data_IF_328925299797
#
_entry.id   IF_328925299797
#
_cell.length_a   1.000
_cell.length_b   1.000
_cell.length_c   1.000
_cell.angle_alpha   90.00
_cell.angle_beta   90.00
_cell.angle_gamma   90.00
#
_symmetry.space_group_name_H-M   'P 1'
#
loop_
_entity.id
_entity.type
_entity.pdbx_description
1 polymer ?
#
# COMPACT_ATOMS: atom_id res chain seq x y z
N UNK A 1 -61.07 7.19 -32.43
CA UNK A 1 -59.68 7.93 -31.73
C UNK A 1 -59.12 6.91 -31.66
N UNK A 2 -58.10 6.47 -32.19
CA UNK A 2 -56.61 5.41 -33.13
C UNK A 2 -55.77 5.84 -32.27
N UNK A 3 -55.33 4.51 -31.92
CA UNK A 3 -53.63 4.56 -31.22
C UNK A 3 -52.48 4.74 -32.38
N UNK A 4 -51.68 5.18 -31.99
CA UNK A 4 -50.10 5.49 -32.89
C UNK A 4 -49.90 4.30 -32.92
N UNK A 5 -49.08 3.40 -33.29
CA UNK A 5 -48.21 2.44 -33.41
C UNK A 5 -46.48 2.84 -33.32
N UNK A 6 -45.66 2.11 -32.31
CA UNK A 6 -44.48 2.58 -32.23
C UNK A 6 -43.82 1.83 -33.32
N UNK A 7 -42.16 2.16 -33.33
CA UNK A 7 -41.47 1.64 -34.76
C UNK A 7 -40.66 0.76 -34.56
N UNK A 8 -40.18 -0.56 -34.44
CA UNK A 8 -39.89 -1.55 -34.41
C UNK A 8 -37.94 -1.25 -34.61
N UNK A 9 -37.40 -1.09 -33.77
CA UNK A 9 -36.18 -1.17 -33.51
C UNK A 9 -35.39 -2.35 -34.38
N UNK A 10 -34.37 -2.24 -35.39
CA UNK A 10 -34.02 -3.23 -35.98
C UNK A 10 -32.19 -3.30 -35.39
N UNK A 11 -31.81 -4.06 -34.46
CA UNK A 11 -30.46 -4.51 -34.49
C UNK A 11 -29.64 -4.97 -35.32
N UNK A 12 -28.60 -4.33 -35.97
CA UNK A 12 -27.30 -5.34 -36.80
C UNK A 12 -26.49 -5.46 -35.42
N UNK A 13 -26.72 -6.70 -35.04
CA UNK A 13 -25.06 -7.17 -34.83
C UNK A 13 -23.99 -7.36 -35.78
N UNK A 14 -22.77 -6.34 -35.58
CA UNK A 14 -21.52 -6.41 -36.80
C UNK A 14 -20.28 -6.96 -35.37
N UNK A 15 -20.11 -8.55 -36.02
CA UNK A 15 -19.29 -8.71 -35.28
C UNK A 15 -17.30 -8.82 -36.04
N UNK A 16 -16.16 -7.97 -35.87
CA UNK A 16 -15.09 -8.39 -36.57
C UNK A 16 -14.66 -10.09 -35.84
N UNK A 17 -14.07 -9.88 -36.86
CA UNK A 17 -13.38 -11.75 -36.85
C UNK A 17 -11.97 -11.97 -35.98
N UNK A 18 -11.39 -12.54 -35.55
CA UNK A 18 -9.63 -12.88 -35.13
C UNK A 18 -8.91 -13.26 -36.25
N UNK A 19 -7.82 -12.64 -35.68
CA UNK A 19 -6.59 -13.68 -36.10
C UNK A 19 -5.06 -12.80 -36.26
N UNK A 20 -4.38 -13.51 -35.25
CA UNK A 20 -2.67 -13.53 -35.84
C UNK A 20 -1.54 -13.14 -34.53
N UNK A 21 -0.69 -14.18 -34.09
CA UNK A 21 0.50 -13.81 -33.05
C UNK A 21 1.48 -13.68 -34.24
N UNK A 22 2.54 -13.34 -33.59
CA UNK A 22 4.03 -13.82 -34.35
C UNK A 22 5.02 -13.04 -32.79
N UNK A 23 6.10 -13.78 -32.36
CA UNK A 23 7.00 -13.98 -33.11
C UNK A 23 8.19 -12.88 -32.51
N UNK A 24 9.48 -11.98 -32.03
CA UNK A 24 10.23 -13.15 -31.25
C UNK A 24 10.94 -12.08 -30.80
N UNK A 25 11.79 -12.14 -29.73
CA UNK A 25 13.78 -12.27 -29.48
C UNK A 25 13.69 -12.07 -27.71
N UNK A 26 14.28 -13.02 -27.23
CA UNK A 26 15.81 -13.55 -27.09
C UNK A 26 16.46 -12.39 -27.15
N UNK A 27 17.30 -12.37 -25.29
CA UNK A 27 18.07 -11.54 -24.94
C UNK A 27 19.08 -12.57 -23.93
N UNK A 28 19.51 -13.01 -23.93
CA UNK A 28 20.81 -13.46 -23.65
C UNK A 28 21.52 -12.88 -23.44
N UNK A 29 22.66 -12.44 -22.12
CA UNK A 29 23.44 -11.74 -21.65
C UNK A 29 24.08 -12.36 -20.58
N UNK A 30 25.17 -13.30 -20.64
CA UNK A 30 26.18 -13.82 -19.76
C UNK A 30 26.65 -12.49 -18.63
N UNK A 31 26.86 -12.83 -17.66
CA UNK A 31 27.80 -12.54 -16.86
C UNK A 31 28.79 -13.10 -15.96
N UNK A 32 29.53 -13.68 -16.66
CA UNK A 32 31.21 -14.13 -15.88
C UNK A 32 30.69 -14.67 -14.31
N UNK A 33 31.35 -16.06 -13.81
CA UNK A 33 31.77 -16.72 -13.19
C UNK A 33 33.18 -16.21 -12.69
N UNK A 34 33.00 -15.97 -10.95
CA UNK A 34 34.71 -15.81 -10.29
C UNK A 34 34.07 -16.98 -9.60
N UNK A 35 35.58 -17.75 -9.97
CA UNK A 35 35.69 -19.03 -8.75
C UNK A 35 37.08 -18.25 -7.79
N UNK A 36 36.17 -18.17 -6.80
CA UNK A 36 37.22 -17.74 -5.39
C UNK A 36 37.47 -19.38 -5.22
N UNK A 37 38.89 -19.69 -5.12
CA UNK A 37 39.53 -21.09 -4.83
C UNK A 37 40.43 -20.63 -3.24
N UNK A 38 40.33 -21.68 -2.58
CA UNK A 38 40.91 -21.53 -1.21
C UNK A 38 42.14 -21.06 -0.98
N UNK A 39 42.29 -20.33 0.33
CA UNK A 39 44.17 -21.01 1.01
C UNK A 39 44.21 -21.18 2.39
N UNK A 40 43.72 -21.67 2.81
CA UNK A 40 43.73 -22.31 4.73
C UNK A 40 45.64 -22.47 4.50
N UNK A 41 46.65 -22.08 5.68
CA UNK A 41 47.27 -22.81 6.54
C UNK A 41 46.79 -22.94 7.88
N UNK A 42 46.96 -23.87 8.55
CA UNK A 42 47.27 -24.16 9.80
C UNK A 42 48.68 -24.85 9.88
N UNK A 43 48.83 -25.39 11.16
CA UNK A 43 49.93 -24.17 11.59
C UNK A 43 51.34 -25.19 12.84
N UNK A 44 52.27 -24.04 13.43
CA UNK A 44 53.35 -24.30 13.72
C UNK A 44 53.71 -23.83 15.13
N UNK A 45 54.24 -24.55 16.35
CA UNK A 45 54.34 -24.54 17.45
C UNK A 45 55.80 -23.80 18.31
N UNK A 46 56.42 -23.91 19.78
CA UNK A 46 55.63 -22.87 20.47
C UNK A 46 57.78 -22.05 20.55
N UNK A 47 57.59 -20.87 21.13
CA UNK A 47 58.63 -21.26 21.42
C UNK A 47 58.29 -20.32 23.23
N UNK A 48 59.09 -20.56 24.33
CA UNK A 48 59.42 -20.50 25.62
C UNK A 48 60.35 -19.38 25.57
N UNK A 49 60.38 -18.18 26.74
CA UNK A 49 61.32 -17.47 27.13
C UNK A 49 60.61 -16.59 27.90
N UNK A 50 61.27 -16.68 29.41
CA UNK A 50 60.95 -16.37 30.41
C UNK A 50 60.43 -14.80 30.85
N UNK A 51 59.36 -14.86 31.94
CA UNK A 51 59.55 -14.36 33.52
C UNK A 51 59.77 -13.39 33.40
N UNK A 52 58.93 -11.98 33.80
CA UNK A 52 59.47 -11.43 34.89
C UNK A 52 58.47 -10.12 35.18
N UNK A 53 57.91 -9.73 36.20
CA UNK A 53 57.31 -9.21 37.13
C UNK A 53 55.51 -9.61 36.75
N UNK A 54 55.28 -9.87 37.76
CA UNK A 54 53.68 -9.72 38.10
C UNK A 54 53.48 -8.87 38.96
N UNK A 55 53.15 -7.61 38.54
CA UNK A 55 52.80 -6.00 38.87
C UNK A 55 51.54 -6.30 39.41
N UNK A 56 50.73 -7.14 40.32
CA UNK A 56 49.45 -6.94 40.94
C UNK A 56 49.43 -5.39 40.84
N UNK A 57 48.67 -4.25 40.25
CA UNK A 57 47.85 -3.54 40.68
C UNK A 57 47.08 -2.59 39.90
N UNK A 58 46.00 -2.27 39.71
CA UNK A 58 44.97 -1.91 38.56
C UNK A 58 44.79 -2.28 37.48
N UNK A 59 43.25 -3.07 37.97
CA UNK A 59 42.15 -3.59 37.23
C UNK A 59 41.56 -2.07 36.58
N UNK A 60 41.69 -1.81 35.35
CA UNK A 60 41.06 -0.56 34.77
C UNK A 60 39.83 -1.05 35.15
N UNK A 61 38.84 -0.78 35.61
CA UNK A 61 37.22 -1.34 35.21
C UNK A 61 37.12 -1.21 33.72
N UNK A 62 36.70 -2.82 33.87
CA UNK A 62 36.21 -2.96 32.50
C UNK A 62 34.86 -2.10 32.17
N UNK A 63 34.55 -1.76 31.51
CA UNK A 63 33.32 -0.75 31.10
C UNK A 63 32.12 -2.08 31.52
N UNK A 64 31.16 -1.43 32.24
CA UNK A 64 30.19 -2.43 32.82
C UNK A 64 29.79 -2.56 30.85
N UNK A 65 28.62 -3.89 30.89
CA UNK A 65 28.13 -4.11 29.51
C UNK A 65 27.04 -3.50 29.77
N UNK A 66 26.61 -2.74 31.28
CA UNK A 66 25.44 -1.61 30.93
C UNK A 66 25.31 -0.52 30.17
N UNK A 67 26.50 -0.31 29.77
CA UNK A 67 27.08 1.11 29.08
C UNK A 67 26.44 1.09 27.62
N UNK A 68 26.31 -0.17 27.23
CA UNK A 68 26.35 -0.80 25.34
C UNK A 68 24.89 -0.48 25.19
N UNK A 69 24.18 -0.28 25.79
CA UNK A 69 22.19 -0.04 25.80
C UNK A 69 21.71 1.15 25.39
N UNK A 70 22.58 2.24 25.37
CA UNK A 70 22.34 3.45 24.93
C UNK A 70 22.78 3.41 23.37
N UNK A 71 22.80 2.48 22.30
CA UNK A 71 23.12 2.56 21.23
C UNK A 71 21.76 3.00 20.24
N UNK A 72 21.66 4.32 20.07
CA UNK A 72 21.22 4.88 19.32
C UNK A 72 19.81 4.44 18.70
N UNK A 73 18.32 5.28 18.94
CA UNK A 73 17.40 4.57 17.81
C UNK A 73 17.72 5.41 16.52
N UNK A 74 18.60 5.11 15.81
CA UNK A 74 19.03 4.98 14.60
C UNK A 74 17.93 4.76 13.46
N UNK A 75 17.79 5.40 12.55
CA UNK A 75 16.51 4.75 11.59
C UNK A 75 16.84 3.59 11.36
N UNK A 76 15.73 2.36 11.55
CA UNK A 76 15.77 1.53 11.39
C UNK A 76 15.99 0.68 9.30
N UNK A 77 16.95 0.39 9.64
CA UNK A 77 16.84 -0.20 7.93
C UNK A 77 15.54 -0.85 7.36
N UNK A 78 14.97 -0.32 6.43
CA UNK A 78 13.71 -0.80 5.72
C UNK A 78 12.29 -0.96 6.76
N UNK A 79 11.83 -0.04 7.97
CA UNK A 79 11.12 0.14 8.82
C UNK A 79 9.73 0.05 7.78
N UNK A 80 8.79 -0.86 8.42
CA UNK A 80 7.37 -0.55 7.48
C UNK A 80 6.91 0.53 8.11
N UNK A 81 6.52 1.63 6.93
CA UNK A 81 5.44 2.80 7.68
C UNK A 81 4.44 2.72 7.35
N UNK A 82 3.36 2.49 8.11
CA UNK A 82 1.74 2.86 7.85
C UNK A 82 1.62 4.32 7.64
N UNK A 83 1.08 4.84 6.71
CA UNK A 83 0.94 6.34 6.72
C UNK A 83 -0.33 6.34 6.65
N UNK A 84 -1.16 5.83 5.95
CA UNK A 84 -2.46 5.27 6.46
C UNK A 84 -3.28 4.23 6.24
N UNK A 85 -4.58 4.05 6.62
CA UNK A 85 -5.32 2.64 6.52
C UNK A 85 -6.75 2.92 6.89
N UNK A 86 -7.24 1.99 5.79
CA UNK A 86 -9.41 1.80 6.13
C UNK A 86 -9.40 0.51 6.06
N UNK A 87 -10.62 0.46 6.76
CA UNK A 87 -11.57 -0.75 6.86
C UNK A 87 -12.94 -0.54 6.88
N UNK A 88 -13.53 -1.05 5.73
CA UNK A 88 -15.26 -1.06 6.00
C UNK A 88 -15.44 0.45 5.97
N UNK A 89 -14.59 1.56 5.09
CA UNK A 89 -15.19 3.10 5.41
C UNK A 89 -15.07 3.71 6.54
N UNK A 90 -14.07 2.92 7.64
CA UNK A 90 -13.30 3.45 8.88
C UNK A 90 -11.99 3.86 8.73
N UNK A 91 -11.58 4.93 9.36
CA UNK A 91 -9.95 4.65 9.62
C UNK A 91 -9.27 3.79 10.76
N UNK A 92 -8.34 2.88 10.76
CA UNK A 92 -7.94 1.94 11.38
C UNK A 92 -6.36 2.07 11.27
N UNK A 93 -5.62 3.40 10.86
CA UNK A 93 -4.36 3.70 10.76
C UNK A 93 -3.76 2.86 12.16
N UNK A 94 -4.25 3.18 13.32
CA UNK A 94 -3.29 3.61 14.35
C UNK A 94 -3.45 1.80 14.92
N UNK A 95 -4.40 1.20 14.40
CA UNK A 95 -4.04 -0.65 14.57
C UNK A 95 -3.58 -0.42 14.27
N UNK A 96 -3.23 -0.49 13.00
CA UNK A 96 -2.14 -1.50 11.98
C UNK A 96 -1.05 -1.00 12.04
N UNK A 97 -0.50 0.56 12.94
CA UNK A 97 0.84 0.71 13.20
C UNK A 97 1.15 0.11 14.26
N UNK A 98 0.10 -0.16 15.30
CA UNK A 98 0.52 -1.02 16.66
C UNK A 98 0.48 -2.33 16.39
N UNK A 99 0.17 -3.09 15.23
CA UNK A 99 0.33 -4.28 14.52
C UNK A 99 2.02 -4.52 14.35
N UNK A 100 2.06 -3.53 13.73
CA UNK A 100 3.40 -3.38 12.61
C UNK A 100 4.35 -3.54 13.85
N UNK A 101 4.19 -2.33 14.74
CA UNK A 101 5.93 -1.90 16.21
C UNK A 101 6.16 -1.65 14.82
N UNK A 102 7.61 -1.70 15.92
CA UNK A 102 9.04 -1.72 14.48
C UNK A 102 9.44 -2.49 14.02
N UNK A 103 8.37 -3.76 13.31
CA UNK A 103 8.99 -4.88 12.22
C UNK A 103 9.27 -4.02 10.75
N UNK A 104 9.79 -5.18 10.08
CA UNK A 104 9.65 -4.87 8.03
C UNK A 104 8.39 -5.43 7.86
N UNK A 105 8.01 -5.68 8.56
CA UNK A 105 6.62 -7.20 7.93
C UNK A 105 5.56 -7.00 8.67
N UNK A 106 4.47 -7.04 7.63
CA UNK A 106 3.16 -6.69 8.33
C UNK A 106 2.51 -8.58 7.94
N UNK A 107 2.11 -9.26 8.46
CA UNK A 107 1.56 -10.61 8.91
C UNK A 107 -0.05 -9.94 8.44
N UNK A 108 -0.99 -10.32 7.89
CA UNK A 108 -2.24 -10.36 7.82
C UNK A 108 -3.33 -11.67 7.47
N UNK A 109 -3.97 -11.90 8.38
CA UNK A 109 -5.24 -13.09 8.36
C UNK A 109 -6.64 -12.15 7.94
N UNK A 110 -6.80 -12.22 6.65
CA UNK A 110 -8.07 -11.18 6.15
C UNK A 110 -8.90 -11.65 6.94
N UNK A 111 -8.96 -13.04 7.22
CA UNK A 111 -10.58 -13.73 7.55
C UNK A 111 -10.63 -13.54 9.12
N UNK A 112 -9.45 -12.80 9.71
CA UNK A 112 -9.35 -12.95 11.39
C UNK A 112 -9.10 -11.59 11.99
N UNK A 113 -9.19 -10.59 10.83
CA UNK A 113 -8.51 -9.29 10.62
C UNK A 113 -9.62 -8.34 11.27
N UNK A 114 -11.05 -8.64 11.73
CA UNK A 114 -11.56 -8.03 12.63
C UNK A 114 -11.79 -8.10 13.95
N UNK A 115 -10.85 -8.92 14.46
CA UNK A 115 -10.13 -9.24 15.63
C UNK A 115 -9.15 -8.33 16.40
N UNK A 116 -8.80 -7.99 15.24
CA UNK A 116 -7.13 -6.41 15.57
C UNK A 116 -7.70 -5.34 15.24
N UNK A 117 -8.81 -5.16 14.52
CA UNK A 117 -9.16 -3.54 13.46
C UNK A 117 -10.20 -3.45 14.56
N UNK A 118 -9.98 -1.75 15.26
CA UNK A 118 -11.62 -1.24 16.06
C UNK A 118 -11.81 0.08 15.54
N UNK A 119 -13.12 -0.05 15.14
CA UNK A 119 -14.38 -0.53 15.08
C UNK A 119 -14.47 -1.87 14.27
N UNK A 120 -15.44 -2.97 14.37
CA UNK A 120 -16.03 -3.60 13.11
C UNK A 120 -16.76 -2.53 12.63
N UNK A 121 -16.96 -1.73 11.77
CA UNK A 121 -18.31 -0.65 11.11
C UNK A 121 -19.20 -1.73 10.40
N UNK A 122 -19.21 -2.63 10.13
CA UNK A 122 -20.47 -3.19 9.54
C UNK A 122 -20.05 -5.40 9.58
N UNK A 123 -20.96 -5.49 10.96
CA UNK A 123 -20.25 -7.13 11.36
C UNK A 123 -21.36 -7.79 10.41
N UNK A 124 -21.05 -9.08 9.78
CA UNK A 124 -21.44 -9.84 9.02
C UNK A 124 -21.38 -9.30 7.19
N UNK A 125 -20.53 -8.45 6.85
CA UNK A 125 -20.63 -7.61 5.81
C UNK A 125 -19.11 -8.13 5.54
N UNK A 126 -18.89 -8.02 4.17
CA UNK A 126 -17.45 -7.91 3.34
C UNK A 126 -16.98 -7.04 3.78
N UNK A 127 -15.98 -6.36 4.60
CA UNK A 127 -15.17 -5.17 4.12
C UNK A 127 -14.13 -5.09 3.34
N UNK A 128 -13.17 -4.09 3.02
CA UNK A 128 -12.02 -3.75 2.41
C UNK A 128 -11.53 -3.08 3.53
N UNK A 129 -10.26 -3.90 3.47
CA UNK A 129 -8.68 -2.86 3.93
C UNK A 129 -8.12 -2.39 2.56
N UNK A 130 -7.77 -0.87 3.05
CA UNK A 130 -6.97 -0.54 2.22
C UNK A 130 -5.79 0.47 3.15
N UNK A 131 -4.31 0.41 2.52
CA UNK A 131 -3.56 0.74 3.11
C UNK A 131 -2.60 1.46 2.20
N UNK A 132 -2.35 3.05 2.38
CA UNK A 132 -1.41 3.28 1.81
C UNK A 132 0.27 3.46 3.03
N UNK A 133 1.67 2.83 2.56
CA UNK A 133 2.64 2.57 3.18
C UNK A 133 4.21 2.98 2.78
N UNK A 134 4.82 2.91 3.07
CA UNK A 134 6.24 3.15 2.56
C UNK A 134 7.46 2.29 3.60
N UNK A 135 8.54 1.86 3.11
CA UNK A 135 9.60 2.08 3.96
C UNK A 135 10.69 2.85 4.23
N UNK A 136 11.01 3.14 5.24
CA UNK A 136 12.05 4.02 5.95
C UNK A 136 13.27 4.07 4.97
N UNK A 137 14.19 3.30 4.22
CA UNK A 137 15.24 3.30 3.69
C UNK A 137 14.58 3.81 2.18
N UNK A 138 13.38 3.64 1.47
CA UNK A 138 13.02 4.35 0.15
C UNK A 138 13.95 5.57 0.34
N UNK A 139 14.82 6.23 -0.38
CA UNK A 139 15.62 6.60 -0.49
C UNK A 139 14.94 8.21 -1.20
N UNK A 140 13.72 8.04 -2.00
CA UNK A 140 12.68 8.64 -2.41
C UNK A 140 11.38 8.64 -1.80
N UNK A 141 11.41 9.89 -0.30
CA UNK A 141 10.43 9.87 0.18
C UNK A 141 9.17 10.10 -0.46
N UNK A 142 8.54 9.84 -1.67
CA UNK A 142 7.39 9.69 -2.46
C UNK A 142 7.09 8.37 -3.00
N UNK A 143 8.11 7.27 -2.55
CA UNK A 143 7.72 5.77 -3.40
C UNK A 143 7.00 5.09 -1.69
N UNK A 144 5.41 5.71 -2.35
CA UNK A 144 4.09 5.20 -1.78
C UNK A 144 3.97 3.34 -1.94
N UNK A 145 3.35 3.11 -1.46
CA UNK A 145 2.97 1.82 -2.21
C UNK A 145 1.34 1.56 -1.09
N UNK A 146 0.66 0.90 -2.29
CA UNK A 146 -1.35 0.61 -1.79
C UNK A 146 -1.04 -0.56 -1.86
N UNK A 147 -1.57 -0.99 -0.66
CA UNK A 147 -2.71 -2.67 -0.77
C UNK A 147 -4.00 -2.35 -0.48
N UNK A 148 -4.88 -3.11 -0.96
CA UNK A 148 -6.26 -3.54 -1.12
C UNK A 148 -6.73 -5.01 -1.15
N UNK A 149 -7.42 -5.37 -0.10
CA UNK A 149 -7.88 -6.51 -0.06
C UNK A 149 -8.99 -6.66 0.80
N UNK A 150 -10.15 -7.47 0.30
CA UNK A 150 -11.76 -7.58 0.66
C UNK A 150 -11.55 -8.60 1.83
N UNK A 151 -12.10 -8.84 2.66
CA UNK A 151 -12.08 -9.58 3.65
C UNK A 151 -11.63 -11.10 3.76
N UNK A 152 -12.63 -11.22 2.62
CA UNK A 152 -13.01 -13.11 1.90
C UNK A 152 -11.66 -13.16 0.76
N UNK A 153 -10.61 -12.56 0.77
CA UNK A 153 -9.78 -12.09 -0.09
C UNK A 153 -9.02 -13.89 -0.22
N UNK A 154 -8.33 -14.27 -1.12
CA UNK A 154 -7.68 -15.53 -1.64
C UNK A 154 -6.50 -15.42 -1.84
N UNK A 155 -5.35 -15.55 -1.28
CA UNK A 155 -4.89 -16.49 0.10
C UNK A 155 -5.77 -15.04 0.74
N UNK A 156 -6.38 -16.26 2.07
CA UNK A 156 -7.02 -15.48 3.49
C UNK A 156 -5.59 -14.42 4.08
N UNK A 157 -4.32 -15.22 3.96
CA UNK A 157 -3.32 -14.88 4.52
C UNK A 157 -2.29 -13.96 3.72
N UNK A 158 -1.64 -13.07 3.90
CA UNK A 158 -1.15 -12.03 3.24
C UNK A 158 0.45 -11.80 4.12
N UNK A 159 1.43 -11.51 3.63
CA UNK A 159 2.75 -10.62 4.17
C UNK A 159 3.06 -9.34 3.39
N UNK A 160 3.27 -8.42 4.13
CA UNK A 160 3.17 -6.65 3.77
C UNK A 160 5.39 -6.61 3.68
N UNK A 161 5.73 -6.86 3.03
CA UNK A 161 7.09 -6.15 3.26
C UNK A 161 7.95 -5.74 2.14
N UNK A 162 8.98 -5.85 2.66
CA UNK A 162 9.66 -5.25 0.91
C UNK A 162 10.29 -5.82 -0.10
N UNK A 163 10.39 -7.06 -0.21
CA UNK A 163 10.67 -8.00 -0.92
C UNK A 163 9.49 -8.68 -1.18
N UNK A 164 7.97 -8.61 -0.94
CA UNK A 164 6.78 -9.42 -0.96
C UNK A 164 6.19 -9.20 -2.37
N UNK A 165 7.14 -8.16 -3.72
CA UNK A 165 6.19 -7.83 -4.74
C UNK A 165 6.74 -9.20 -6.21
N UNK A 166 5.69 -10.02 -6.50
CA UNK A 166 5.86 -10.04 -7.42
C UNK A 166 4.50 -11.06 -8.04
N UNK A 167 4.22 -11.83 -7.10
CA UNK A 167 3.15 -13.19 -7.53
C UNK A 167 1.68 -12.58 -7.58
N UNK A 168 1.35 -12.20 -6.81
CA UNK A 168 -0.02 -12.02 -6.28
C UNK A 168 -1.18 -10.63 -7.02
N UNK A 169 -0.82 -10.57 -8.52
CA UNK A 169 -1.68 -9.93 -9.51
C UNK A 169 -2.74 -10.96 -9.63
N UNK A 170 -3.75 -10.85 -8.96
CA UNK A 170 -4.60 -11.77 -9.00
C UNK A 170 -5.83 -10.89 -9.96
N UNK A 171 -5.88 -10.09 -11.08
CA UNK A 171 -6.82 -9.87 -11.86
C UNK A 171 -7.57 -10.41 -12.39
N UNK A 172 -9.32 -10.66 -11.90
CA UNK A 172 -10.27 -11.00 -12.81
C UNK A 172 -10.74 -12.68 -11.83
N UNK A 173 -11.60 -12.31 -11.05
CA UNK A 173 -12.70 -13.17 -10.66
C UNK A 173 -13.79 -12.60 -10.74
N UNK A 174 -15.14 -13.14 -10.67
CA UNK A 174 -16.24 -12.50 -10.35
C UNK A 174 -17.03 -12.50 -9.10
N UNK A 175 -16.35 -13.18 -8.10
CA UNK A 175 -17.01 -13.20 -6.45
C UNK A 175 -15.66 -13.38 -5.50
N UNK A 176 -15.36 -12.93 -4.90
CA UNK A 176 -14.42 -12.71 -3.58
C UNK A 176 -12.88 -13.29 -3.78
N UNK A 177 -12.19 -12.97 -4.73
CA UNK A 177 -10.82 -13.29 -5.36
C UNK A 177 -9.65 -11.78 -4.94
N UNK A 178 -9.90 -10.93 -4.60
CA UNK A 178 -9.74 -9.77 -5.01
C UNK A 178 -8.93 -8.96 -3.80
N UNK A 179 -7.80 -9.62 -4.30
CA UNK A 179 -6.62 -8.78 -3.58
C UNK A 179 -5.69 -7.83 -5.08
N UNK A 180 -6.05 -6.92 -4.51
CA UNK A 180 -5.01 -6.19 -5.58
C UNK A 180 -3.40 -5.33 -4.24
N UNK A 181 -2.62 -5.68 -4.87
CA UNK A 181 -0.74 -5.01 -4.53
C UNK A 181 -0.87 -3.67 -5.57
N UNK A 182 -1.47 -2.37 -5.37
CA UNK A 182 -1.17 -1.44 -6.47
C UNK A 182 0.05 -0.80 -5.98
N UNK A 183 0.86 -0.89 -6.67
CA UNK A 183 1.66 0.85 -7.24
C UNK A 183 1.06 1.83 -7.31
N UNK A 184 1.12 3.11 -6.33
CA UNK A 184 0.48 4.41 -6.14
C UNK A 184 0.41 4.61 -7.44
N UNK A 185 -0.57 5.94 -7.49
CA UNK A 185 -0.63 6.71 -9.01
C UNK A 185 0.75 6.81 -9.32
N UNK A 186 1.46 6.86 -10.83
CA UNK A 186 2.90 6.93 -11.42
C UNK A 186 3.37 8.30 -10.52
N UNK A 187 2.30 9.51 -10.33
CA UNK A 187 2.67 10.77 -9.57
C UNK A 187 1.42 11.19 -9.52
N UNK A 188 1.72 11.87 -8.36
CA UNK A 188 0.47 11.84 -7.58
C UNK A 188 -0.39 13.55 -8.33
N UNK A 189 -1.68 12.64 -8.50
CA UNK A 189 -2.44 13.65 -9.05
C UNK A 189 -2.87 14.87 -8.65
N UNK A 190 -2.43 16.35 -9.40
CA UNK A 190 -2.86 17.39 -9.33
C UNK A 190 -3.55 18.51 -9.57
N UNK A 191 -4.61 19.22 -9.76
CA UNK A 191 -5.66 20.27 -10.30
C UNK A 191 -4.59 21.49 -10.80
N UNK A 192 -3.88 20.73 -11.85
CA UNK A 192 -3.06 21.81 -13.02
C UNK A 192 -1.70 22.66 -11.71
N UNK A 193 -1.04 23.21 -12.64
CA UNK A 193 -0.15 24.09 -11.89
C UNK A 193 0.01 24.72 -10.26
N UNK A 194 -1.36 25.08 -10.21
CA UNK A 194 -1.51 25.71 -8.88
C UNK A 194 -2.47 25.00 -7.95
N UNK A 195 -2.41 23.62 -8.45
CA UNK A 195 -3.02 22.52 -7.45
C UNK A 195 -2.36 22.67 -6.11
N UNK A 196 -3.04 22.84 -5.17
CA UNK A 196 -2.94 22.36 -3.87
C UNK A 196 -3.03 21.32 -2.81
N UNK A 197 -3.16 20.71 -3.55
CA UNK A 197 -3.67 19.23 -3.01
C UNK A 197 -3.41 18.05 -3.90
N UNK A 198 -2.08 17.15 -3.82
CA UNK A 198 -1.62 15.85 -3.91
C UNK A 198 -2.35 14.56 -4.04
N UNK A 199 -3.10 14.10 -4.72
CA UNK A 199 -4.06 12.86 -4.32
C UNK A 199 -3.15 11.97 -5.11
N UNK A 200 -3.03 11.01 -3.73
CA UNK A 200 -2.10 9.96 -3.83
C UNK A 200 -2.67 8.76 -4.84
N UNK A 201 -4.03 8.68 -3.39
CA UNK A 201 -4.40 6.88 -4.29
C UNK A 201 -6.16 7.45 -3.93
N UNK A 202 -6.93 6.88 -4.68
CA UNK A 202 -8.37 6.36 -4.57
C UNK A 202 -8.53 5.08 -4.89
N UNK A 203 -9.63 4.59 -3.81
CA UNK A 203 -10.30 3.07 -3.87
C UNK A 203 -11.89 3.64 -3.99
N UNK A 204 -12.74 2.61 -4.69
CA UNK A 204 -13.63 2.56 -4.63
C UNK A 204 -14.27 0.93 -4.53
N UNK A 205 -14.88 0.42 -3.35
CA UNK A 205 -14.78 -1.30 -3.57
C UNK A 205 -13.07 -1.50 -3.17
N UNK A 206 -13.00 -2.62 -3.94
CA UNK A 206 -11.40 -3.12 -3.82
C UNK A 206 -10.81 -2.00 -4.85
N UNK A 207 -11.55 -1.90 -5.95
CA UNK A 207 -10.74 -1.25 -7.13
C UNK A 207 -10.45 0.31 -7.26
N UNK A 208 -8.73 1.04 -7.38
CA UNK A 208 -8.17 1.75 -7.63
C UNK A 208 -9.16 2.93 -8.42
N UNK A 209 -8.68 4.10 -8.39
CA UNK A 209 -9.91 4.72 -9.39
C UNK A 209 -8.74 5.68 -9.75
N UNK A 210 -8.13 5.82 -11.33
CA UNK A 210 -7.80 6.47 -12.18
C UNK A 210 -8.14 7.69 -12.83
N UNK A 211 -9.55 7.33 -12.88
CA UNK A 211 -10.66 8.52 -13.65
C UNK A 211 -10.22 9.81 -13.98
N UNK A 212 -9.78 10.85 -14.62
CA UNK A 212 -9.20 11.64 -14.13
C UNK A 212 -10.62 12.90 -14.11
N UNK A 213 -11.68 12.73 -14.63
CA UNK A 213 -13.01 13.39 -14.12
C UNK A 213 -12.81 13.70 -12.60
N UNK A 214 -12.83 12.52 -12.07
CA UNK A 214 -13.04 12.04 -10.62
C UNK A 214 -12.31 12.58 -9.56
N UNK A 215 -10.64 12.46 -10.18
CA UNK A 215 -9.80 12.91 -9.81
C UNK A 215 -9.45 14.37 -9.21
N UNK A 216 -10.43 14.78 -10.26
CA UNK A 216 -10.99 16.26 -10.84
C UNK A 216 -11.71 17.34 -9.94
N UNK A 217 -12.59 16.48 -9.98
CA UNK A 217 -13.54 16.80 -8.57
C UNK A 217 -13.24 16.73 -7.32
N UNK A 218 -12.65 15.21 -6.71
CA UNK A 218 -12.11 15.69 -5.18
C UNK A 218 -11.03 15.96 -5.09
N UNK A 219 -9.90 16.85 -5.97
CA UNK A 219 -9.19 17.62 -5.48
C UNK A 219 -9.66 19.05 -5.59
N UNK A 220 -11.12 19.17 -6.49
CA UNK A 220 -11.40 20.79 -6.26
C UNK A 220 -12.29 20.62 -4.97
N UNK A 221 -12.65 19.50 -4.28
CA UNK A 221 -13.38 19.77 -2.76
C UNK A 221 -12.83 20.01 -2.23
N UNK A 222 -11.57 19.15 -2.18
CA UNK A 222 -10.21 19.71 -0.89
C UNK A 222 -9.91 21.06 -0.62
N UNK A 223 -9.41 21.44 -2.13
CA UNK A 223 -9.42 22.74 -2.27
C UNK A 223 -10.35 23.69 -1.78
N UNK A 224 -11.13 23.42 -1.62
CA UNK A 224 -12.51 23.95 -0.64
C UNK A 224 -13.63 24.40 -1.88
N UNK A 225 -12.91 24.43 -3.13
CA UNK A 225 -13.73 24.96 -4.42
C UNK A 225 -15.25 24.60 -4.66
N UNK A 226 -15.57 22.91 -4.26
CA UNK A 226 -16.84 22.44 -4.59
C UNK A 226 -17.31 21.64 -3.20
N UNK A 227 -18.84 22.17 -3.37
CA UNK A 227 -19.59 21.64 -2.49
C UNK A 227 -19.72 20.05 -1.95
N UNK A 228 -20.40 19.46 -0.98
CA UNK A 228 -20.86 17.58 -0.72
C UNK A 228 -19.98 16.86 -2.07
N UNK A 229 -19.49 16.10 -1.94
CA UNK A 229 -19.91 14.95 -3.02
C UNK A 229 -20.20 13.98 -2.68
N UNK A 230 -21.26 13.24 -3.62
CA UNK A 230 -21.99 11.93 -3.29
C UNK A 230 -21.31 10.87 -3.58
N UNK A 231 -20.02 10.02 -3.07
CA UNK A 231 -19.84 9.08 -3.19
C UNK A 231 -20.47 7.41 -3.43
N UNK A 232 -20.63 7.50 -4.81
CA UNK A 232 -21.38 6.45 -5.72
C UNK A 232 -20.45 5.71 -7.08
N UNK A 233 -21.56 5.00 -7.54
CA UNK A 233 -21.29 4.37 -8.73
C UNK A 233 -21.41 5.31 -10.07
N UNK A 234 -22.58 6.41 -9.76
CA UNK A 234 -22.34 7.52 -10.79
C UNK A 234 -21.35 8.21 -10.65
N UNK A 235 -20.83 8.32 -9.81
CA UNK A 235 -19.75 9.39 -9.38
C UNK A 235 -18.85 8.94 -9.76
N UNK A 236 -18.34 7.43 -9.45
CA UNK A 236 -16.88 6.71 -10.29
C UNK A 236 -17.31 6.17 -11.35
N UNK A 237 -18.20 6.02 -12.29
CA UNK A 237 -18.52 5.80 -13.37
C UNK A 237 -18.77 4.41 -13.75
N UNK A 238 -19.03 3.53 -12.32
CA UNK A 238 -18.35 2.12 -12.61
C UNK A 238 -19.12 1.28 -11.43
N UNK A 239 -19.68 0.51 -11.25
CA UNK A 239 -19.81 -0.46 -10.26
C UNK A 239 -18.69 -1.48 -9.98
N UNK A 240 -17.49 -1.28 -8.99
CA UNK A 240 -16.15 -2.12 -9.45
C UNK A 240 -16.56 -3.68 -8.33
N UNK A 241 -17.88 -3.77 -7.69
CA UNK A 241 -18.26 -4.88 -6.97
C UNK A 241 -19.66 -4.84 -6.79
N UNK A 242 -20.77 -5.36 -7.83
CA UNK A 242 -21.84 -5.39 -7.71
C UNK A 242 -22.42 -6.62 -6.86
N UNK A 243 -23.22 -6.36 -6.22
CA UNK A 243 -24.29 -6.66 -5.06
C UNK A 243 -23.42 -6.43 -3.43
N UNK A 244 -22.54 -6.19 -3.46
CA UNK A 244 -21.22 -5.63 -2.75
C UNK A 244 -21.61 -3.86 -1.95
N UNK A 245 -21.51 -3.84 -0.87
CA UNK A 245 -21.55 -2.28 -0.56
C UNK A 245 -20.22 -2.09 -0.50
N UNK A 246 -20.01 -1.09 -1.32
CA UNK A 246 -18.67 -1.05 -1.02
C UNK A 246 -18.33 0.53 -0.10
N UNK A 247 -16.81 0.48 0.17
CA UNK A 247 -16.44 1.68 0.98
C UNK A 247 -15.81 2.54 -0.41
N UNK A 248 -14.61 3.88 -0.23
CA UNK A 248 -14.40 4.65 -0.63
C UNK A 248 -13.54 5.25 0.48
N UNK A 249 -12.18 4.96 -0.33
CA UNK A 249 -11.02 6.14 0.61
C UNK A 249 -9.91 7.03 -0.53
N UNK A 250 -9.87 8.26 0.03
CA UNK A 250 -9.16 9.19 -0.60
C UNK A 250 -7.59 9.06 0.01
N UNK A 251 -6.67 8.95 -0.46
CA UNK A 251 -4.88 9.45 0.37
C UNK A 251 -5.14 10.45 -0.39
N UNK A 252 -4.70 11.46 0.32
CA UNK A 252 -4.02 12.97 0.01
C UNK A 252 -3.18 13.75 1.15
N UNK A 253 -2.32 14.50 0.47
CA UNK A 253 -1.47 15.23 1.06
C UNK A 253 -1.72 17.13 0.39
N UNK A 254 -1.80 18.14 1.52
CA UNK A 254 -1.71 19.61 1.01
C UNK A 254 0.03 19.58 0.57
N UNK A 255 -0.07 20.59 -0.82
CA UNK A 255 1.12 21.23 -1.53
C UNK A 255 1.88 22.01 -0.56
N UNK A 256 3.09 21.84 -0.07
CA UNK A 256 3.47 22.65 0.58
C UNK A 256 3.46 23.14 1.99
N UNK A 257 2.60 22.13 2.69
CA UNK A 257 2.33 21.79 3.83
C UNK A 257 3.24 21.01 4.57
N UNK A 258 2.50 20.23 5.69
CA UNK A 258 3.14 18.92 6.36
C UNK A 258 3.35 17.69 5.26
N UNK A 259 4.13 17.30 5.05
CA UNK A 259 4.28 15.97 3.71
C UNK A 259 3.40 15.02 4.59
N UNK A 260 2.21 15.14 5.57
CA UNK A 260 1.35 14.64 5.92
C UNK A 260 0.15 13.96 5.11
N UNK A 261 0.27 12.32 5.22
CA UNK A 261 -0.79 11.80 4.14
C UNK A 261 -2.14 12.07 5.57
N UNK A 262 -3.39 12.73 4.65
CA UNK A 262 -4.45 12.52 5.13
C UNK A 262 -5.41 11.72 4.58
N UNK A 263 -5.89 10.70 5.19
CA UNK A 263 -6.78 10.05 4.77
C UNK A 263 -7.99 10.37 5.11
N UNK A 264 -9.50 10.04 3.93
CA UNK A 264 -10.94 10.66 4.43
C UNK A 264 -11.53 8.85 3.34
N UNK A 265 -12.51 8.64 4.29
CA UNK A 265 -13.22 7.04 4.06
C UNK A 265 -15.04 6.88 4.59
N UNK A 266 -15.56 6.90 3.43
CA UNK A 266 -17.12 6.45 4.13
C UNK A 266 -17.41 5.31 3.49
N UNK A 267 -18.60 5.10 3.26
CA UNK A 267 -19.50 3.75 2.74
C UNK A 267 -19.74 4.63 1.95
N UNK A 268 -20.39 3.68 0.46
CA UNK A 268 -21.10 3.92 -0.63
C UNK A 268 -22.35 4.66 0.09
N UNK A 269 -22.51 5.87 -1.48
CA UNK A 269 -23.62 6.51 -0.76
C UNK A 269 -23.46 7.71 -0.27
N UNK A 270 -22.90 7.06 1.16
CA UNK A 270 -22.06 8.38 1.83
C UNK A 270 -21.47 9.79 1.26
N UNK A 271 -21.70 10.64 1.91
CA UNK A 271 -21.36 12.44 1.40
C UNK A 271 -19.77 12.12 1.67
N UNK A 272 -19.16 12.83 1.37
CA UNK A 272 -17.26 12.78 1.73
C UNK A 272 -17.98 14.68 1.93
N UNK A 273 -17.91 14.64 3.10
CA UNK A 273 -17.75 15.17 4.39
C UNK A 273 -16.09 16.51 4.68
N UNK A 274 -16.24 16.66 5.37
CA UNK A 274 -15.09 17.75 5.70
C UNK A 274 -14.35 16.89 7.00
N UNK A 275 -13.78 16.31 7.45
CA UNK A 275 -12.52 16.22 8.76
C UNK A 275 -11.59 16.32 8.42
N UNK A 276 -11.04 17.28 7.23
CA UNK A 276 -9.43 17.69 6.86
C UNK A 276 -9.23 18.68 7.18
N UNK A 277 -8.21 19.46 7.69
CA UNK A 277 -7.58 20.20 8.65
C UNK A 277 -6.29 20.47 7.15
N UNK A 278 -6.15 22.05 6.78
CA UNK A 278 -4.84 22.47 6.14
C UNK A 278 -3.91 22.80 7.73
N UNK A 279 -3.38 22.17 7.94
CA UNK A 279 -1.88 22.15 8.96
C UNK A 279 -1.08 23.03 8.32
#
# INVERSE_FOLDING_TARGET
MQLPALPSARYHLQTPSPLSPLLSLVNQQLITMTKLTLQDPTPGPPQSGDSSNLNLTHLDPIPSYEEAVSALPGPRPNALQILGATWGGVTVTADLQKLVGTSDKLALDMRTLHRHLHPDPAPGQIKVLTLLYRFEDDDNDDRFRLFSAAENAQPSKTTISRHAHANNTSSGGPRGRVRYIHEPLPRPWRAGPQGQVDILAVLYGPARVETASVLSVLSNHFEGRWGQVRMNNAFFGADPWPYERKSWVVYFRFVGGSRRVQVVTGWENGALEVPWTRD
#
